data_IF_577145503444
#
_entry.id   IF_577145503444
#
_cell.length_a   1.000
_cell.length_b   1.000
_cell.length_c   1.000
_cell.angle_alpha   90.00
_cell.angle_beta   90.00
_cell.angle_gamma   90.00
#
_symmetry.space_group_name_H-M   'P 1'
#
loop_
_entity.id
_entity.type
_entity.pdbx_description
1 polymer ?
#
# COMPACT_ATOMS: atom_id res chain seq x y z
N UNK A 1 0.12 -2.13 -17.16
CA UNK A 1 0.29 -2.04 -15.65
C UNK A 1 -0.02 -2.85 -14.48
N UNK A 2 0.32 -2.79 -13.91
CA UNK A 2 -0.10 -3.74 -12.36
C UNK A 2 -0.66 -2.55 -11.47
N UNK A 3 -1.54 -2.73 -10.97
CA UNK A 3 -2.46 -1.51 -10.13
C UNK A 3 -1.58 -2.31 -8.60
N UNK A 4 -1.34 -3.14 -8.57
CA UNK A 4 -0.82 -3.48 -7.13
C UNK A 4 0.34 -3.27 -6.52
N UNK A 5 1.48 -3.55 -7.74
CA UNK A 5 2.59 -3.62 -7.80
C UNK A 5 3.12 -2.40 -7.82
N UNK A 6 2.67 -1.11 -8.94
CA UNK A 6 2.22 0.32 -8.80
C UNK A 6 2.58 1.06 -7.58
N UNK A 7 0.77 0.49 -6.53
CA UNK A 7 0.99 1.08 -5.64
C UNK A 7 1.96 0.48 -4.28
N UNK A 8 2.67 -0.63 -4.50
CA UNK A 8 3.56 -0.76 -3.45
C UNK A 8 4.86 -0.02 -3.56
N UNK A 9 4.85 0.01 -5.36
CA UNK A 9 6.38 0.99 -5.66
C UNK A 9 6.14 2.26 -4.91
N UNK A 10 4.80 2.79 -5.09
CA UNK A 10 4.24 4.17 -4.21
C UNK A 10 4.71 4.41 -2.82
N UNK A 11 3.81 3.18 -2.60
CA UNK A 11 4.60 3.22 -1.28
C UNK A 11 5.67 3.14 -0.52
N UNK A 12 6.16 2.36 -0.98
CA UNK A 12 7.83 2.23 -0.56
C UNK A 12 8.77 3.68 -1.16
N UNK A 13 8.42 4.02 -2.19
CA UNK A 13 9.08 5.55 -2.73
C UNK A 13 8.66 6.83 -1.56
N UNK A 14 7.30 6.67 -1.14
CA UNK A 14 6.75 7.53 0.23
C UNK A 14 7.23 7.19 1.59
N UNK A 15 7.75 6.17 1.84
CA UNK A 15 8.52 5.87 3.28
C UNK A 15 8.08 4.87 4.02
N UNK A 16 6.89 4.00 3.16
CA UNK A 16 6.37 2.81 3.67
C UNK A 16 7.61 1.54 3.29
N UNK A 17 7.21 0.53 4.31
CA UNK A 17 7.74 -0.49 4.21
C UNK A 17 7.10 -1.73 4.76
N UNK A 18 7.71 -2.91 4.28
CA UNK A 18 6.46 -4.45 4.35
C UNK A 18 6.46 -4.41 6.23
N UNK A 19 6.13 -4.34 6.72
CA UNK A 19 5.73 -4.66 8.36
C UNK A 19 5.66 -6.33 8.31
N UNK A 20 4.49 -6.62 7.47
CA UNK A 20 3.79 -8.06 7.96
C UNK A 20 3.33 -8.89 6.76
N UNK A 21 3.44 -10.14 6.42
CA UNK A 21 2.88 -10.50 5.36
C UNK A 21 1.33 -11.34 6.27
N UNK A 22 0.29 -11.08 5.89
CA UNK A 22 -1.16 -11.54 6.56
C UNK A 22 -1.80 -12.60 5.27
N UNK A 23 -2.45 -13.58 5.40
CA UNK A 23 -3.00 -14.03 4.42
C UNK A 23 -3.47 -13.61 3.33
N UNK A 24 -4.19 -12.51 3.49
CA UNK A 24 -4.82 -12.13 2.33
C UNK A 24 -4.62 -10.35 2.50
N UNK A 25 -3.58 -9.70 3.15
CA UNK A 25 -3.08 -8.49 3.00
C UNK A 25 -1.40 -8.69 3.03
N UNK A 26 -0.89 -7.63 2.75
CA UNK A 26 0.04 -7.39 3.49
C UNK A 26 0.12 -5.62 3.66
N UNK A 27 1.16 -6.14 4.85
CA UNK A 27 1.08 -4.57 6.31
C UNK A 27 1.79 -3.95 5.52
N UNK A 28 2.15 -2.21 5.34
CA UNK A 28 2.67 -1.78 4.92
C UNK A 28 3.01 -0.08 6.48
N UNK A 29 3.81 -0.04 6.66
CA UNK A 29 3.99 0.76 7.62
C UNK A 29 5.10 2.00 7.72
N UNK A 30 4.68 3.46 7.70
CA UNK A 30 5.21 4.27 8.16
C UNK A 30 5.76 4.81 9.24
N UNK A 31 6.68 5.30 9.37
CA UNK A 31 7.57 5.25 10.12
C UNK A 31 7.45 6.83 10.70
N UNK A 32 7.38 7.55 9.95
CA UNK A 32 7.11 8.81 9.65
C UNK A 32 5.84 9.78 10.47
N UNK A 33 4.82 8.55 9.17
CA UNK A 33 3.52 9.48 9.88
C UNK A 33 2.48 8.60 11.00
N UNK A 34 3.55 7.30 11.28
CA UNK A 34 2.74 6.51 12.09
C UNK A 34 1.19 5.49 11.55
N UNK A 35 1.40 5.75 10.59
CA UNK A 35 0.20 5.00 9.29
C UNK A 35 0.51 3.67 9.14
N UNK A 36 -0.56 2.54 9.15
CA UNK A 36 -0.20 1.49 8.90
C UNK A 36 -1.52 1.31 7.09
N UNK A 37 -0.91 0.88 6.34
CA UNK A 37 -1.65 0.64 4.75
C UNK A 37 -2.36 -0.95 4.64
N UNK A 38 -3.59 -1.59 5.03
CA UNK A 38 -2.88 -2.78 4.00
C UNK A 38 -3.54 -3.04 2.90
N UNK A 39 -2.87 -3.72 2.49
CA UNK A 39 -2.75 -3.92 0.93
C UNK A 39 -2.54 -5.75 0.39
N UNK A 40 -4.12 -5.74 -0.54
CA UNK A 40 -4.76 -6.47 -0.56
C UNK A 40 -3.83 -7.09 -1.82
N UNK A 41 -3.70 -8.71 -1.58
CA UNK A 41 -3.07 -9.21 -2.74
C UNK A 41 -4.42 -9.78 -3.60
N UNK A 42 -5.10 -10.37 -3.86
CA UNK A 42 -6.06 -10.54 -5.03
C UNK A 42 -7.31 -9.06 -5.10
N UNK A 43 -7.42 -9.89 -6.45
CA UNK A 43 -8.82 -8.85 -6.80
C UNK A 43 -7.90 -6.94 -6.80
N UNK A 44 -7.44 -7.02 -7.26
CA UNK A 44 -6.92 -5.50 -6.52
C UNK A 44 -6.86 -4.64 -8.01
N UNK A 45 -7.36 -3.45 -7.83
CA UNK A 45 -7.53 -2.76 -8.92
C UNK A 45 -7.35 -1.47 -9.25
N UNK A 46 -7.47 -0.49 -9.98
CA UNK A 46 -7.47 0.60 -9.93
C UNK A 46 -7.79 1.26 -8.69
N UNK A 47 -8.87 1.25 -8.43
CA UNK A 47 -9.64 1.96 -7.76
C UNK A 47 -9.57 1.64 -6.08
N UNK A 48 -8.78 0.36 -5.72
CA UNK A 48 -7.89 0.12 -4.72
C UNK A 48 -7.08 1.06 -4.56
N UNK A 49 -6.06 1.17 -5.83
CA UNK A 49 -4.85 1.88 -5.50
C UNK A 49 -4.79 2.97 -4.88
N UNK A 50 -6.12 4.04 -5.67
CA UNK A 50 -6.97 5.09 -5.54
C UNK A 50 -7.03 5.29 -3.99
N UNK A 51 -7.44 4.52 -3.27
CA UNK A 51 -8.14 4.69 -1.85
C UNK A 51 -6.80 4.38 -1.23
N UNK A 52 -6.05 3.47 -1.50
CA UNK A 52 -4.75 3.20 -0.13
C UNK A 52 -3.71 4.26 -1.10
N UNK A 53 -3.51 4.99 -2.10
CA UNK A 53 -2.90 6.03 -2.06
C UNK A 53 -3.23 7.22 -1.47
N UNK A 54 -4.63 7.29 -1.26
CA UNK A 54 -5.40 8.51 -0.60
C UNK A 54 -5.25 8.41 1.01
N UNK A 55 -5.12 7.16 1.05
CA UNK A 55 -4.93 6.80 2.81
C UNK A 55 -3.35 7.03 3.22
N UNK A 56 -2.72 6.93 2.30
CA UNK A 56 -1.31 6.68 2.59
C UNK A 56 -0.73 8.39 2.65
N UNK A 57 -1.98 8.97 1.91
CA UNK A 57 -1.30 10.70 1.50
C UNK A 57 -0.42 10.77 0.75
N UNK A 58 -0.42 10.15 -0.50
CA UNK A 58 0.85 10.10 -1.80
C UNK A 58 0.26 10.03 -2.96
N UNK A 59 -1.46 10.21 -2.91
CA UNK A 59 -2.10 10.16 -4.02
C UNK A 59 -1.68 10.24 -5.53
#
# INVERSE_FOLDING_TARGET
MNPRKETIKRLIAGGYELKRNGANHDVYFSSKTKLTIPVKRHDFNENDMKNILKQAGLK
#
